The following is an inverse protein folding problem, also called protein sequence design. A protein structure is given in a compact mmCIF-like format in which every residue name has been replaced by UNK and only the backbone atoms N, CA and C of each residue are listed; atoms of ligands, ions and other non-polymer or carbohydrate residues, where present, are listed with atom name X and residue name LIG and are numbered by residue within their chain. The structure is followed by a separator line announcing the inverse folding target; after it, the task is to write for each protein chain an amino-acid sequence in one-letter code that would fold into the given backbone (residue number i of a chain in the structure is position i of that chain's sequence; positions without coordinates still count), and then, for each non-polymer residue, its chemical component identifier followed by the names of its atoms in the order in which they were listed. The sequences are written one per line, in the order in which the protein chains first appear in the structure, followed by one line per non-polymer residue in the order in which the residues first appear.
data_IF_301790122007
#
_entry.id   IF_301790122007
#
_cell.length_a   1.000
_cell.length_b   1.000
_cell.length_c   1.000
_cell.angle_alpha   90.00
_cell.angle_beta   90.00
_cell.angle_gamma   90.00
#
_symmetry.space_group_name_H-M   'P 1'
#
loop_
_entity.id
_entity.type
_entity.pdbx_description
1 polymer ?
#
# COMPACT_ATOMS: atom_id res chain seq x y z
N UNK A 1 51.93 -13.66 31.85
CA UNK A 1 50.69 -13.74 31.10
C UNK A 1 50.55 -12.89 29.75
N UNK A 2 50.40 -13.56 28.78
CA UNK A 2 50.52 -12.60 27.44
C UNK A 2 49.12 -12.92 27.08
N UNK A 3 48.57 -11.59 27.13
CA UNK A 3 47.14 -12.01 26.00
C UNK A 3 47.77 -11.85 24.58
N UNK A 4 47.48 -12.51 23.49
CA UNK A 4 47.99 -12.07 22.18
C UNK A 4 46.53 -10.92 22.02
N UNK A 5 47.24 -9.91 21.30
CA UNK A 5 46.36 -8.94 20.76
C UNK A 5 45.76 -9.53 19.69
N UNK A 6 44.46 -9.56 19.73
CA UNK A 6 43.53 -10.20 18.43
C UNK A 6 43.58 -8.89 17.45
N UNK A 7 44.40 -9.45 15.98
CA UNK A 7 44.32 -8.36 15.40
C UNK A 7 42.26 -7.61 14.87
N UNK A 8 42.04 -6.61 14.73
CA UNK A 8 40.75 -6.10 14.39
C UNK A 8 40.14 -6.69 13.18
N UNK A 9 40.82 -7.00 12.24
CA UNK A 9 40.94 -7.40 10.77
C UNK A 9 39.68 -8.77 10.92
N UNK A 10 40.20 -9.52 12.04
CA UNK A 10 39.77 -11.42 11.92
C UNK A 10 38.16 -11.29 12.32
N UNK A 11 37.76 -10.46 12.86
CA UNK A 11 36.60 -10.51 13.63
C UNK A 11 34.60 -10.12 12.62
N UNK A 12 35.23 -9.32 11.46
CA UNK A 12 34.25 -9.05 10.67
C UNK A 12 33.47 -10.59 10.39
N UNK A 13 32.54 -11.32 10.52
CA UNK A 13 32.01 -12.74 10.32
C UNK A 13 30.91 -12.16 9.40
N UNK A 14 31.17 -11.83 8.04
CA UNK A 14 30.38 -11.47 7.18
C UNK A 14 29.23 -13.36 7.09
N UNK A 15 28.52 -12.74 6.29
CA UNK A 15 27.09 -14.13 6.29
C UNK A 15 27.82 -15.51 6.12
N UNK A 16 28.64 -15.18 5.09
CA UNK A 16 29.74 -16.08 3.95
C UNK A 16 30.40 -16.91 4.99
N UNK A 17 31.38 -16.50 5.84
CA UNK A 17 32.18 -17.22 6.96
C UNK A 17 31.18 -17.86 8.22
N UNK A 18 30.35 -16.80 8.40
CA UNK A 18 29.26 -17.74 9.35
C UNK A 18 28.25 -19.28 9.08
N UNK A 19 27.75 -18.57 7.41
CA UNK A 19 27.64 -20.59 6.69
C UNK A 19 28.56 -21.21 7.04
N UNK A 20 30.06 -21.14 6.11
CA UNK A 20 30.93 -21.39 6.34
C UNK A 20 31.67 -22.39 7.35
N UNK A 21 31.61 -21.59 9.06
CA UNK A 21 31.57 -22.05 10.15
C UNK A 21 30.62 -23.68 10.20
N UNK A 22 29.68 -22.88 9.91
CA UNK A 22 27.73 -23.57 10.32
C UNK A 22 28.62 -25.31 9.39
N UNK A 23 28.87 -25.16 8.17
CA UNK A 23 29.18 -26.45 7.61
C UNK A 23 30.23 -26.65 7.98
N UNK A 24 31.55 -26.72 8.52
CA UNK A 24 32.54 -26.85 9.13
C UNK A 24 32.21 -27.42 10.54
N UNK A 25 31.42 -26.86 11.01
CA UNK A 25 31.04 -27.70 12.43
C UNK A 25 30.22 -28.88 12.26
N UNK A 26 29.24 -29.27 11.08
CA UNK A 26 28.71 -30.64 10.75
C UNK A 26 27.07 -30.23 10.63
N UNK A 27 26.72 -28.99 11.23
CA UNK A 27 25.60 -28.45 11.54
C UNK A 27 24.61 -28.33 9.92
N UNK A 28 26.09 -27.78 8.80
CA UNK A 28 25.35 -27.71 7.80
C UNK A 28 24.85 -28.39 6.62
N UNK A 29 25.27 -29.85 7.48
CA UNK A 29 24.82 -31.07 6.45
C UNK A 29 23.36 -31.39 6.74
N UNK A 30 23.05 -30.97 8.05
CA UNK A 30 21.72 -31.42 8.35
C UNK A 30 20.42 -30.13 8.14
N UNK A 31 20.62 -29.13 8.13
CA UNK A 31 20.07 -27.66 7.97
C UNK A 31 20.34 -27.52 6.18
N UNK A 32 20.91 -27.84 5.21
CA UNK A 32 20.90 -27.16 3.93
C UNK A 32 21.89 -27.51 2.86
N UNK A 33 22.10 -28.93 2.75
CA UNK A 33 23.18 -29.14 1.52
C UNK A 33 23.33 -28.36 0.51
N UNK A 34 22.04 -28.34 -0.44
CA UNK A 34 22.29 -27.30 -1.35
C UNK A 34 22.41 -25.80 -1.60
N UNK A 35 21.76 -25.12 -0.72
CA UNK A 35 22.32 -23.95 -0.31
C UNK A 35 23.31 -23.30 0.00
N UNK A 36 23.60 -23.98 0.87
CA UNK A 36 25.07 -24.23 1.55
C UNK A 36 26.37 -24.21 0.74
N UNK A 37 25.98 -24.72 0.10
CA UNK A 37 27.06 -25.27 -1.42
C UNK A 37 27.15 -24.30 -2.66
N UNK A 38 25.91 -23.65 -2.44
CA UNK A 38 25.78 -23.01 -3.78
C UNK A 38 26.20 -21.63 -3.20
N UNK A 39 26.09 -21.25 -1.61
CA UNK A 39 26.70 -20.20 -1.16
C UNK A 39 28.42 -20.31 -1.14
N UNK A 40 28.66 -21.16 -1.12
CA UNK A 40 30.11 -21.89 -1.24
C UNK A 40 31.29 -21.76 -2.03
N UNK A 41 30.26 -22.08 -3.07
CA UNK A 41 30.47 -22.19 -4.92
C UNK A 41 30.41 -21.20 -5.40
N UNK A 42 30.30 -19.82 -4.84
CA UNK A 42 30.52 -18.36 -5.82
C UNK A 42 29.39 -18.76 -6.86
N UNK A 43 28.34 -20.02 -6.78
CA UNK A 43 27.60 -20.22 -7.77
C UNK A 43 26.56 -18.80 -8.39
N UNK A 44 27.09 -18.45 -9.80
CA UNK A 44 26.52 -17.58 -10.27
C UNK A 44 25.20 -18.13 -10.95
N UNK A 45 24.57 -18.97 -11.04
CA UNK A 45 23.52 -18.89 -11.87
C UNK A 45 22.64 -19.93 -10.11
N UNK A 46 21.27 -19.56 -10.02
CA UNK A 46 20.43 -20.00 -9.06
C UNK A 46 19.93 -21.42 -10.05
N UNK A 47 19.64 -22.59 -8.99
CA UNK A 47 19.22 -24.09 -9.47
C UNK A 47 17.64 -23.96 -8.96
N UNK A 48 17.11 -24.84 -9.81
CA UNK A 48 15.59 -25.81 -8.99
C UNK A 48 16.22 -26.52 -7.28
N UNK A 49 17.59 -26.93 -8.06
CA UNK A 49 17.58 -27.53 -6.18
C UNK A 49 18.01 -26.52 -5.12
N UNK A 50 18.44 -25.45 -5.50
CA UNK A 50 18.28 -24.52 -4.27
C UNK A 50 17.21 -24.10 -3.62
N UNK A 51 15.87 -23.87 -4.82
CA UNK A 51 14.67 -22.88 -4.57
C UNK A 51 13.56 -24.49 -3.49
N UNK A 52 14.45 -25.45 -4.16
CA UNK A 52 13.82 -26.23 -3.59
C UNK A 52 14.44 -26.96 -1.92
N UNK A 53 15.67 -26.45 -1.72
CA UNK A 53 16.21 -26.38 -0.61
C UNK A 53 15.77 -25.05 0.47
N UNK A 54 15.53 -24.08 -0.45
CA UNK A 54 15.01 -22.59 -0.07
C UNK A 54 13.83 -23.09 0.93
N UNK A 55 12.59 -23.42 0.29
CA UNK A 55 11.76 -23.14 0.43
C UNK A 55 11.35 -24.17 1.46
N UNK A 56 11.48 -25.46 1.37
CA UNK A 56 12.09 -26.39 3.43
C UNK A 56 12.50 -25.23 4.15
N UNK A 57 13.11 -24.81 4.51
CA UNK A 57 13.77 -24.27 5.38
C UNK A 57 12.84 -22.62 5.22
N UNK A 58 11.82 -21.82 4.48
CA UNK A 58 10.83 -20.74 4.28
C UNK A 58 9.89 -21.38 5.23
N UNK A 59 9.68 -22.71 5.12
CA UNK A 59 8.12 -23.21 5.58
C UNK A 59 7.21 -23.10 4.54
N UNK A 60 7.79 -22.95 3.09
CA UNK A 60 6.99 -22.57 1.94
C UNK A 60 6.76 -23.83 1.29
N UNK A 61 5.72 -23.76 0.54
CA UNK A 61 6.14 -25.33 -1.01
C UNK A 61 5.25 -24.50 -2.12
N UNK A 62 6.14 -25.00 -3.29
CA UNK A 62 5.93 -24.33 -4.64
C UNK A 62 5.93 -25.54 -5.39
N UNK A 63 4.78 -25.06 -6.12
CA UNK A 63 4.79 -26.39 -7.33
C UNK A 63 6.47 -26.21 -8.55
N UNK A 64 6.47 -27.39 -9.10
CA UNK A 64 7.70 -27.30 -10.03
C UNK A 64 8.03 -26.10 -10.94
N UNK A 65 6.57 -25.81 -11.15
CA UNK A 65 6.28 -24.82 -12.65
C UNK A 65 6.39 -23.05 -11.80
N UNK A 66 5.77 -22.69 -10.44
CA UNK A 66 6.37 -21.54 -9.63
C UNK A 66 7.51 -21.72 -9.23
N UNK A 67 8.74 -22.53 -8.53
CA UNK A 67 10.33 -23.09 -8.68
C UNK A 67 11.03 -22.85 -10.02
N UNK A 68 9.95 -23.05 -11.36
CA UNK A 68 11.17 -22.61 -12.36
C UNK A 68 10.86 -20.85 -12.58
N UNK A 69 9.52 -20.71 -12.37
CA UNK A 69 9.26 -18.98 -12.79
C UNK A 69 10.14 -18.46 -11.52
N UNK A 70 10.58 -18.97 -10.22
CA UNK A 70 11.59 -18.15 -9.60
C UNK A 70 12.36 -18.24 -9.87
N UNK A 71 13.41 -19.58 -10.84
CA UNK A 71 14.74 -19.55 -11.06
C UNK A 71 15.01 -18.72 -12.03
N UNK A 72 14.27 -18.76 -12.89
CA UNK A 72 14.34 -17.94 -14.36
C UNK A 72 14.10 -15.90 -13.78
N UNK A 73 13.37 -15.38 -12.41
CA UNK A 73 13.62 -14.46 -12.04
C UNK A 73 14.86 -14.01 -11.68
N UNK A 74 15.28 -14.68 -10.90
CA UNK A 74 16.35 -14.65 -10.44
C UNK A 74 17.79 -14.53 -10.79
N UNK A 75 17.60 -15.72 -12.52
CA UNK A 75 18.75 -15.23 -12.93
C UNK A 75 18.76 -14.85 -14.23
N UNK A 76 17.48 -13.50 -14.50
CA UNK A 76 17.05 -12.97 -15.74
C UNK A 76 17.98 -11.53 -15.27
N UNK A 77 17.77 -10.53 -16.87
CA UNK A 77 18.34 -9.63 -16.37
C UNK A 77 18.00 -8.20 -15.23
N UNK A 78 16.64 -8.32 -14.78
CA UNK A 78 16.31 -7.69 -13.61
C UNK A 78 16.31 -8.76 -12.31
N UNK A 79 17.33 -9.37 -12.09
CA UNK A 79 18.00 -10.08 -11.06
C UNK A 79 17.93 -9.14 -9.68
N UNK A 80 17.23 -9.73 -8.77
CA UNK A 80 17.40 -8.56 -7.26
C UNK A 80 18.52 -8.96 -6.43
N UNK A 81 19.37 -10.28 -7.20
CA UNK A 81 20.71 -10.76 -7.07
C UNK A 81 21.78 -9.53 -7.46
N UNK A 82 21.51 -9.69 -8.85
CA UNK A 82 22.45 -7.88 -9.22
C UNK A 82 22.39 -7.12 -8.54
N UNK A 83 21.24 -6.59 -8.25
CA UNK A 83 20.68 -5.33 -7.95
C UNK A 83 21.37 -5.40 -6.48
N UNK A 84 21.85 -6.57 -5.61
CA UNK A 84 22.24 -6.47 -4.06
C UNK A 84 23.77 -6.51 -4.28
N UNK A 85 24.47 -7.15 -5.20
CA UNK A 85 26.15 -7.14 -5.50
C UNK A 85 26.50 -5.53 -6.08
N UNK A 86 25.68 -5.11 -6.96
CA UNK A 86 25.57 -3.23 -6.71
C UNK A 86 25.86 -2.76 -6.02
N UNK A 87 25.09 -3.18 -5.32
CA UNK A 87 24.68 -2.03 -4.19
C UNK A 87 25.86 -1.97 -2.89
N UNK A 88 26.03 -3.66 -2.49
CA UNK A 88 27.07 -4.41 -2.48
C UNK A 88 28.52 -3.91 -2.42
N UNK A 89 28.55 -3.57 -4.28
CA UNK A 89 30.45 -3.31 -4.38
C UNK A 89 30.55 -1.79 -4.58
N UNK A 90 29.02 -0.81 -4.37
CA UNK A 90 29.16 0.20 -4.29
C UNK A 90 29.54 1.07 -2.78
N UNK A 91 29.20 0.25 -1.85
CA UNK A 91 29.76 0.20 -0.50
C UNK A 91 29.42 1.97 0.07
N UNK A 92 28.31 1.86 -0.11
CA UNK A 92 27.77 3.22 0.29
C UNK A 92 27.52 2.87 2.16
N UNK A 93 28.35 4.48 2.66
CA UNK A 93 28.04 4.85 4.07
C UNK A 93 26.77 4.80 4.08
N UNK A 94 26.46 4.98 5.69
CA UNK A 94 25.07 5.27 6.04
C UNK A 94 24.52 6.72 6.19
N UNK A 95 25.72 7.39 5.75
CA UNK A 95 25.44 9.15 5.77
C UNK A 95 24.96 9.57 4.18
N UNK A 96 25.16 8.85 3.05
CA UNK A 96 25.03 8.91 1.73
C UNK A 96 23.94 9.15 1.68
N UNK A 97 23.34 10.07 1.11
CA UNK A 97 22.10 11.10 0.84
C UNK A 97 21.90 10.04 -0.23
N UNK A 98 20.53 10.30 -0.81
CA UNK A 98 19.72 10.04 -1.71
C UNK A 98 20.26 10.98 -3.32
N UNK A 99 20.69 10.31 -4.26
CA UNK A 99 21.02 11.55 -5.32
C UNK A 99 20.27 12.53 -5.90
N UNK A 100 18.88 12.39 -5.52
CA UNK A 100 17.80 13.14 -5.44
C UNK A 100 17.05 13.18 -4.09
N UNK A 101 17.54 14.81 -3.82
CA UNK A 101 16.89 15.35 -2.62
C UNK A 101 16.26 16.30 -2.83
N UNK A 102 14.88 16.24 -2.26
CA UNK A 102 14.07 17.29 -2.54
C UNK A 102 14.22 18.78 -1.68
N UNK A 103 14.83 19.74 -2.11
CA UNK A 103 14.89 20.98 -1.10
C UNK A 103 13.70 22.32 -1.74
N UNK A 104 12.79 22.54 -0.72
CA UNK A 104 11.59 23.54 -0.93
C UNK A 104 12.31 24.85 -1.16
N UNK A 105 13.62 25.18 -0.59
CA UNK A 105 13.70 26.85 -0.49
C UNK A 105 15.22 26.21 -2.07
N UNK A 106 14.87 27.10 -3.14
CA UNK A 106 16.08 27.50 -4.44
C UNK A 106 17.30 27.87 -3.47
N UNK A 107 18.50 27.80 -3.98
CA UNK A 107 19.95 28.44 -3.84
C UNK A 107 19.43 30.05 -4.04
N UNK A 108 20.33 30.66 -3.04
CA UNK A 108 20.00 31.83 -2.55
C UNK A 108 18.56 32.38 -2.16
N UNK A 109 17.48 31.79 -2.14
CA UNK A 109 16.25 32.39 -1.77
C UNK A 109 16.17 31.66 0.13
N UNK A 110 15.33 32.54 0.97
CA UNK A 110 15.29 32.28 2.16
C UNK A 110 13.58 31.93 2.09
N UNK A 111 13.31 31.03 3.14
CA UNK A 111 12.10 30.64 3.69
C UNK A 111 10.87 32.17 4.04
N UNK A 112 9.97 33.00 3.51
CA UNK A 112 9.12 33.61 4.02
C UNK A 112 8.82 33.59 5.34
N UNK A 113 9.45 34.99 6.43
CA UNK A 113 9.02 34.77 7.45
C UNK A 113 7.91 34.74 8.28
N UNK A 114 7.04 35.09 6.83
CA UNK A 114 5.83 36.07 7.07
C UNK A 114 4.91 34.39 7.13
N UNK A 115 4.19 34.38 8.34
CA UNK A 115 2.44 33.31 8.26
C UNK A 115 1.85 34.14 7.88
N UNK A 116 1.18 33.96 6.04
CA UNK A 116 -0.19 34.96 5.86
C UNK A 116 -1.14 33.67 6.25
N UNK A 117 -2.58 33.66 6.32
CA UNK A 117 -3.86 33.48 6.47
C UNK A 117 -3.69 32.31 5.14
N UNK A 118 -3.82 31.06 5.02
CA UNK A 118 -4.46 30.30 4.13
C UNK A 118 -5.72 31.40 3.13
N UNK A 119 -5.32 31.92 2.06
CA UNK A 119 -6.16 32.18 0.99
C UNK A 119 -7.52 31.10 0.24
N UNK A 120 -8.50 30.95 0.57
CA UNK A 120 -9.79 30.10 -0.04
C UNK A 120 -10.21 30.56 -0.97
N UNK A 121 -10.04 30.07 -2.06
CA UNK A 121 -11.10 30.60 -3.22
C UNK A 121 -12.12 30.67 -3.09
N UNK A 122 -13.34 31.52 -3.24
CA UNK A 122 -14.30 31.82 -3.19
C UNK A 122 -15.13 31.15 -4.43
N UNK A 123 -15.91 30.08 -4.77
CA UNK A 123 -16.66 29.99 -5.96
C UNK A 123 -18.08 29.42 -5.55
N UNK A 124 -19.26 29.83 -6.55
CA UNK A 124 -20.86 29.16 -6.30
C UNK A 124 -20.52 27.80 -7.09
N UNK A 125 -21.24 26.92 -6.39
CA UNK A 125 -22.26 25.90 -7.30
C UNK A 125 -22.99 25.67 -7.54
N UNK A 126 -23.56 25.18 -8.65
CA UNK A 126 -24.83 24.84 -9.00
C UNK A 126 -25.36 23.30 -9.13
N UNK A 127 -26.56 22.78 -8.20
CA UNK A 127 -26.67 21.36 -8.01
C UNK A 127 -26.42 20.88 -9.94
N UNK A 128 -25.70 19.76 -10.55
CA UNK A 128 -25.50 19.06 -11.61
C UNK A 128 -27.10 18.68 -12.03
N UNK A 129 -27.18 18.43 -13.58
CA UNK A 129 -28.80 18.07 -14.00
C UNK A 129 -28.40 16.53 -14.16
N UNK A 130 -27.46 16.18 -14.07
CA UNK A 130 -27.27 14.51 -13.82
C UNK A 130 -26.16 13.55 -12.93
N UNK A 131 -27.02 12.77 -12.01
CA UNK A 131 -26.25 12.00 -11.05
C UNK A 131 -24.19 11.58 -11.47
N UNK A 132 -24.33 11.10 -13.08
CA UNK A 132 -22.97 11.61 -13.54
C UNK A 132 -22.23 12.81 -13.36
N UNK A 133 -22.69 13.69 -14.14
CA UNK A 133 -22.31 15.15 -13.21
C UNK A 133 -21.86 15.22 -12.07
N UNK A 134 -22.73 14.87 -11.13
CA UNK A 134 -22.68 14.95 -9.34
C UNK A 134 -21.57 13.95 -9.01
N UNK A 135 -21.25 12.92 -9.56
CA UNK A 135 -20.10 12.28 -8.91
C UNK A 135 -18.88 12.40 -9.47
N UNK A 136 -19.05 13.28 -10.71
CA UNK A 136 -17.42 13.58 -11.11
C UNK A 136 -17.37 15.23 -10.70
N UNK A 137 -18.21 15.90 -10.01
CA UNK A 137 -17.38 16.95 -9.30
C UNK A 137 -16.55 16.82 -8.16
N UNK A 138 -15.67 18.13 -8.20
CA UNK A 138 -14.27 18.22 -7.39
C UNK A 138 -14.93 17.51 -5.70
N UNK A 139 -14.25 17.61 -5.06
CA UNK A 139 -14.62 17.36 -3.74
C UNK A 139 -14.88 18.25 -2.76
N UNK A 140 -14.07 19.87 -3.35
CA UNK A 140 -15.15 21.35 -2.67
C UNK A 140 -16.15 21.80 -3.10
N UNK A 141 -16.61 21.23 -4.57
CA UNK A 141 -17.91 21.48 -5.07
C UNK A 141 -18.81 20.63 -4.26
N UNK A 142 -18.64 19.62 -3.82
CA UNK A 142 -19.80 18.16 -3.55
C UNK A 142 -19.43 19.14 -1.97
N UNK A 143 -18.65 19.06 -1.03
CA UNK A 143 -18.27 19.63 -0.16
C UNK A 143 -19.55 21.17 0.11
N UNK A 144 -19.48 22.03 -1.03
CA UNK A 144 -20.57 23.41 -1.29
C UNK A 144 -21.76 22.79 -1.51
N UNK A 145 -22.24 21.83 -1.71
CA UNK A 145 -23.53 21.60 -2.12
C UNK A 145 -24.37 20.96 -0.61
N UNK A 146 -23.18 20.16 0.35
CA UNK A 146 -23.54 19.46 1.17
C UNK A 146 -23.69 20.71 2.16
N UNK A 147 -22.69 21.59 2.37
CA UNK A 147 -22.99 22.72 3.62
C UNK A 147 -23.85 23.91 2.95
N UNK A 148 -24.57 23.89 1.49
CA UNK A 148 -25.63 24.96 1.21
C UNK A 148 -26.79 23.71 1.40
N UNK A 149 -26.74 22.49 1.77
CA UNK A 149 -27.88 21.74 1.70
C UNK A 149 -29.06 21.61 1.05
N UNK A 150 -28.12 21.91 -0.30
CA UNK A 150 -28.71 21.10 -1.87
C UNK A 150 -28.39 19.91 -2.16
N UNK A 151 -27.80 19.06 -1.17
CA UNK A 151 -27.78 17.61 -1.61
C UNK A 151 -27.74 16.89 0.14
N UNK A 152 -28.08 15.78 0.41
CA UNK A 152 -27.80 15.52 1.78
C UNK A 152 -26.85 14.43 1.30
N UNK A 153 -26.03 13.93 3.02
CA UNK A 153 -25.25 13.12 2.80
C UNK A 153 -25.81 11.65 2.52
N UNK A 154 -26.54 11.71 3.02
CA UNK A 154 -27.23 10.36 2.47
C UNK A 154 -27.42 9.92 0.81
N UNK A 155 -28.12 10.91 0.74
CA UNK A 155 -28.13 10.92 -1.35
C UNK A 155 -27.09 10.88 -1.69
N UNK A 156 -25.88 11.55 -1.78
CA UNK A 156 -24.84 11.81 -1.94
C UNK A 156 -24.03 10.10 -1.56
N UNK A 157 -23.79 9.60 -0.64
CA UNK A 157 -23.50 8.30 0.12
C UNK A 157 -24.30 7.09 -0.66
N UNK A 158 -25.07 7.24 -1.34
CA UNK A 158 -26.46 6.13 -1.88
C UNK A 158 -25.59 6.21 -3.54
N UNK A 159 -25.77 7.40 -3.77
CA UNK A 159 -25.09 7.52 -5.48
C UNK A 159 -23.82 6.59 -5.66
N UNK A 160 -22.78 6.94 -4.50
CA UNK A 160 -21.25 6.58 -4.67
C UNK A 160 -21.71 5.12 -4.60
N UNK A 161 -21.84 4.54 -3.44
CA UNK A 161 -22.35 3.13 -3.08
C UNK A 161 -22.96 2.21 -4.47
N UNK A 162 -23.98 3.01 -5.24
CA UNK A 162 -24.70 2.46 -6.08
C UNK A 162 -23.38 2.31 -7.37
N UNK A 163 -22.69 3.63 -7.78
CA UNK A 163 -21.71 3.51 -8.55
C UNK A 163 -20.55 2.10 -8.31
N UNK A 164 -20.08 1.93 -7.11
CA UNK A 164 -19.45 0.92 -6.62
C UNK A 164 -19.69 -0.35 -6.77
N UNK A 165 -21.18 -0.50 -6.52
CA UNK A 165 -21.95 -2.09 -6.74
C UNK A 165 -21.87 -2.14 -8.49
N UNK A 166 -22.32 -1.18 -9.16
CA UNK A 166 -22.19 -1.03 -11.02
C UNK A 166 -20.61 -1.40 -11.46
N UNK A 167 -19.75 -0.80 -10.98
CA UNK A 167 -18.78 -0.51 -11.86
C UNK A 167 -17.59 -1.86 -11.23
N UNK A 168 -17.75 -2.08 -9.98
CA UNK A 168 -16.56 -3.43 -9.02
C UNK A 168 -16.70 -4.32 -9.79
N UNK A 169 -17.30 -5.15 -10.18
CA UNK A 169 -17.31 -6.33 -11.55
C UNK A 169 -16.51 -6.18 -12.26
N UNK A 170 -16.03 -5.13 -12.97
CA UNK A 170 -15.68 -4.73 -13.62
C UNK A 170 -13.78 -4.31 -13.07
N UNK A 171 -13.83 -3.45 -12.63
CA UNK A 171 -12.61 -2.45 -11.92
C UNK A 171 -11.92 -3.45 -10.92
N UNK A 172 -12.64 -4.52 -10.21
CA UNK A 172 -11.88 -5.32 -8.98
C UNK A 172 -11.66 -4.59 -8.07
N UNK A 173 -11.83 -3.30 -7.79
CA UNK A 173 -11.18 -2.16 -6.85
C UNK A 173 -11.74 -2.21 -5.66
N UNK A 174 -12.62 -2.96 -5.45
CA UNK A 174 -13.31 -3.33 -3.23
C UNK A 174 -13.29 -4.57 -3.20
N UNK A 175 -12.83 -4.34 -1.34
CA UNK A 175 -12.46 -5.50 -0.93
C UNK A 175 -13.41 -5.84 -0.49
N UNK A 176 -14.57 -4.59 0.50
CA UNK A 176 -15.36 -4.43 1.48
C UNK A 176 -15.99 -3.49 0.72
N UNK A 177 -16.95 -3.62 0.63
CA UNK A 177 -18.05 -2.68 1.07
C UNK A 177 -18.50 -2.24 2.37
N UNK A 178 -18.77 -1.08 2.51
CA UNK A 178 -19.41 -0.90 4.33
C UNK A 178 -20.80 0.09 4.32
N UNK A 179 -21.57 -1.11 3.54
CA UNK A 179 -22.62 0.04 3.12
C UNK A 179 -23.23 0.35 4.53
N UNK A 180 -23.48 -0.83 5.58
CA UNK A 180 -24.82 -0.38 6.70
C UNK A 180 -24.19 0.54 7.33
N UNK A 181 -22.58 0.89 7.74
CA UNK A 181 -21.58 1.79 8.24
C UNK A 181 -21.94 3.06 7.48
N UNK A 182 -21.81 3.32 6.24
CA UNK A 182 -21.88 4.31 5.81
C UNK A 182 -23.24 4.91 5.72
N UNK A 183 -24.22 4.15 5.86
CA UNK A 183 -25.67 5.01 5.93
C UNK A 183 -25.85 5.48 6.83
N UNK A 184 -25.90 4.61 8.23
CA UNK A 184 -25.50 4.85 9.74
C UNK A 184 -24.96 6.47 9.70
N UNK A 185 -23.62 6.46 8.86
CA UNK A 185 -22.71 7.72 8.95
C UNK A 185 -23.32 9.15 8.61
N UNK A 186 -23.98 8.46 7.24
CA UNK A 186 -24.62 9.59 6.20
C UNK A 186 -26.10 9.90 6.98
N UNK A 187 -26.49 9.38 7.48
CA UNK A 187 -28.07 9.81 8.24
C UNK A 187 -27.20 10.58 9.54
N UNK A 188 -26.49 10.62 10.29
CA UNK A 188 -25.75 11.27 11.57
C UNK A 188 -25.23 12.19 10.82
N UNK A 189 -24.45 12.22 9.76
CA UNK A 189 -24.09 13.98 9.22
C UNK A 189 -25.51 14.48 8.24
N UNK A 190 -26.75 14.12 8.42
CA UNK A 190 -27.61 14.67 7.45
C UNK A 190 -28.21 15.45 9.36
N UNK A 191 -28.24 14.69 10.31
CA UNK A 191 -29.04 14.89 11.46
C UNK A 191 -28.41 16.10 11.90
N UNK A 192 -26.72 16.00 11.89
CA UNK A 192 -26.34 17.23 12.82
C UNK A 192 -26.11 18.29 11.67
N UNK A 193 -26.22 18.48 10.26
CA UNK A 193 -25.98 19.40 9.39
C UNK A 193 -27.36 20.32 9.17
N UNK A 194 -28.84 19.02 9.60
CA UNK A 194 -29.98 19.52 9.82
C UNK A 194 -29.76 20.34 11.36
N UNK A 195 -29.51 20.57 12.04
CA UNK A 195 -29.38 20.61 13.42
C UNK A 195 -28.48 22.11 13.18
N UNK A 196 -27.69 22.52 12.39
CA UNK A 196 -26.60 23.59 12.01
C UNK A 196 -25.21 23.17 12.45
N UNK A 197 -24.97 21.99 12.90
CA UNK A 197 -23.65 21.64 13.10
C UNK A 197 -23.07 21.05 11.86
N UNK A 198 -22.04 21.55 11.36
CA UNK A 198 -21.22 21.67 10.08
C UNK A 198 -19.48 21.64 10.49
N UNK A 199 -19.02 20.45 10.21
CA UNK A 199 -17.63 19.83 10.98
C UNK A 199 -16.68 20.61 10.20
N UNK A 200 -17.28 20.75 8.57
CA UNK A 200 -16.08 21.56 8.19
C UNK A 200 -16.18 20.57 6.43
N UNK A 201 -15.55 21.06 5.30
CA UNK A 201 -15.41 20.23 4.14
C UNK A 201 -15.81 18.82 4.21
N UNK A 202 -15.13 17.98 4.57
CA UNK A 202 -15.57 17.08 4.98
C UNK A 202 -16.56 16.04 5.13
N UNK A 203 -17.27 17.04 5.93
CA UNK A 203 -18.45 16.33 6.78
C UNK A 203 -19.45 16.11 5.84
N UNK A 204 -19.97 14.77 6.03
CA UNK A 204 -20.95 14.24 5.10
C UNK A 204 -19.87 13.87 3.64
N UNK A 205 -18.96 13.76 3.58
CA UNK A 205 -18.68 13.08 2.25
C UNK A 205 -18.23 11.63 2.33
N UNK A 206 -18.14 11.23 1.28
CA UNK A 206 -18.04 9.66 1.02
C UNK A 206 -16.39 9.36 0.71
N UNK A 207 -15.68 8.34 1.56
CA UNK A 207 -14.73 8.37 0.62
C UNK A 207 -14.16 6.67 0.94
N UNK A 208 -13.50 6.12 0.49
CA UNK A 208 -12.79 4.78 0.36
C UNK A 208 -11.46 4.86 0.90
N UNK A 209 -11.23 3.79 1.88
CA UNK A 209 -9.80 3.95 2.53
C UNK A 209 -9.18 1.90 1.65
N UNK A 210 -7.75 2.75 1.45
CA UNK A 210 -6.66 1.37 1.01
C UNK A 210 -6.51 0.68 1.95
N UNK A 211 -6.95 -1.15 1.94
CA UNK A 211 -7.00 -1.66 2.36
C UNK A 211 -5.52 -2.01 3.14
N UNK A 212 -4.75 -1.66 3.41
CA UNK A 212 -3.77 -1.32 4.29
C UNK A 212 -3.85 -0.83 6.05
N UNK A 213 -5.15 0.43 5.58
CA UNK A 213 -5.45 0.92 6.39
C UNK A 213 -6.55 0.48 7.66
N UNK A 214 -6.43 -0.03 8.44
CA UNK A 214 -7.82 -0.90 9.55
C UNK A 214 -8.57 0.23 9.41
N UNK A 215 -10.09 -0.11 9.74
CA UNK A 215 -10.89 0.62 10.25
C UNK A 215 -11.53 -0.47 11.08
N UNK A 216 -11.80 -0.12 12.06
CA UNK A 216 -12.93 -0.70 13.51
C UNK A 216 -13.94 -1.53 12.82
N UNK A 217 -14.02 -3.47 13.09
CA UNK A 217 -15.24 -3.67 12.55
C UNK A 217 -15.54 -4.01 10.92
N UNK A 218 -14.37 -3.90 10.34
CA UNK A 218 -14.32 -4.01 9.26
C UNK A 218 -12.67 -5.22 9.01
N UNK A 219 -13.12 -5.67 7.79
CA UNK A 219 -12.33 -6.72 7.36
C UNK A 219 -10.78 -5.63 6.76
N UNK A 220 -9.56 -6.36 6.99
CA UNK A 220 -7.75 -5.81 6.81
C UNK A 220 -7.24 -6.69 6.01
N UNK A 221 -6.89 -6.71 4.94
CA UNK A 221 -6.91 -7.84 4.23
C UNK A 221 -5.27 -7.86 3.74
N UNK A 222 -4.64 -6.81 3.31
CA UNK A 222 -3.54 -6.27 3.13
C UNK A 222 -3.46 -6.76 1.11
N UNK A 223 -4.55 -7.02 0.82
CA UNK A 223 -4.32 -7.84 -0.27
C UNK A 223 -4.65 -8.99 -0.40
N UNK A 224 -4.07 -10.17 0.76
CA UNK A 224 -3.71 -11.35 0.99
C UNK A 224 -5.02 -12.68 1.12
N UNK A 225 -4.89 -13.17 0.44
CA UNK A 225 -5.61 -14.67 0.55
C UNK A 225 -5.68 -14.77 2.20
N UNK A 226 -4.47 -15.28 3.24
CA UNK A 226 -4.48 -15.58 4.00
C UNK A 226 -5.30 -14.70 4.82
N UNK A 227 -5.23 -13.25 4.91
CA UNK A 227 -5.84 -12.68 5.89
C UNK A 227 -7.61 -11.61 5.00
N UNK A 228 -7.58 -12.62 4.57
CA UNK A 228 -9.31 -12.28 3.53
C UNK A 228 -9.89 -11.83 4.27
N UNK A 229 -10.00 -13.03 6.12
CA UNK A 229 -11.13 -12.66 7.05
C UNK A 229 -10.48 -11.56 7.97
N UNK A 230 -9.62 -11.17 8.08
CA UNK A 230 -8.90 -10.61 9.16
C UNK A 230 -9.55 -9.57 9.48
N UNK A 231 -10.33 -9.38 10.31
CA UNK A 231 -10.20 -8.40 11.22
C UNK A 231 -9.83 -7.77 12.39
N UNK A 232 -9.08 -6.05 12.12
CA UNK A 232 -8.10 -5.14 13.00
C UNK A 232 -9.55 -4.48 13.87
N UNK A 233 -9.29 -4.81 15.14
CA UNK A 233 -10.05 -4.10 16.38
C UNK A 233 -9.54 -2.62 16.39
N UNK A 234 -8.73 -1.73 15.52
CA UNK A 234 -8.89 -0.35 15.81
C UNK A 234 -9.15 0.20 14.34
N UNK A 235 -8.96 1.55 14.89
CA UNK A 235 -9.01 2.71 13.92
C UNK A 235 -7.70 2.92 13.86
N UNK A 236 -7.02 3.35 12.53
CA UNK A 236 -5.97 3.82 12.08
C UNK A 236 -6.18 5.19 12.30
N UNK A 237 -5.15 5.69 12.42
CA UNK A 237 -5.26 7.49 12.25
C UNK A 237 -5.59 8.09 11.16
N UNK A 238 -5.63 8.06 10.30
CA UNK A 238 -6.48 8.40 8.63
C UNK A 238 -7.86 8.23 8.67
N UNK A 239 -8.17 6.80 9.24
CA UNK A 239 -10.04 6.62 9.92
C UNK A 239 -10.13 7.25 10.54
N UNK A 240 -9.82 7.20 12.03
CA UNK A 240 -10.35 8.26 13.13
C UNK A 240 -10.01 9.64 12.68
N UNK A 241 -9.46 10.41 12.01
CA UNK A 241 -9.59 11.96 11.68
C UNK A 241 -10.22 12.52 11.13
N UNK A 242 -10.93 11.40 9.64
CA UNK A 242 -11.35 11.48 8.82
C UNK A 242 -13.09 10.95 9.15
N UNK A 243 -13.01 10.51 10.39
CA UNK A 243 -14.39 10.30 11.10
C UNK A 243 -14.83 11.21 11.72
N UNK A 244 -13.45 11.84 12.80
CA UNK A 244 -13.72 13.31 13.44
C UNK A 244 -14.26 14.33 12.08
N UNK A 245 -13.73 14.53 10.98
CA UNK A 245 -14.25 15.38 10.34
C UNK A 245 -15.48 15.02 9.66
N UNK A 246 -16.08 13.84 10.06
CA UNK A 246 -17.46 13.73 9.61
C UNK A 246 -17.40 12.72 8.21
N UNK A 247 -16.41 12.58 7.79
CA UNK A 247 -16.45 11.66 6.34
C UNK A 247 -16.96 10.15 6.53
N UNK A 248 -17.87 9.82 5.42
CA UNK A 248 -18.55 8.82 5.55
C UNK A 248 -17.95 7.72 4.83
N UNK A 249 -17.53 6.57 5.53
CA UNK A 249 -16.27 5.42 4.84
C UNK A 249 -17.36 4.45 3.97
N UNK A 250 -17.34 4.80 3.11
CA UNK A 250 -18.20 3.56 2.04
C UNK A 250 -17.61 2.13 1.42
N UNK A 251 -16.20 2.08 1.60
CA UNK A 251 -15.52 1.13 1.13
C UNK A 251 -14.08 0.81 1.87
N UNK A 252 -13.54 -0.63 1.96
CA UNK A 252 -12.37 -0.54 1.47
C UNK A 252 -11.61 -1.27 0.22
N UNK A 253 -11.10 -0.05 0.16
CA UNK A 253 -10.36 -0.21 -1.18
C UNK A 253 -9.31 -1.32 -1.64
N UNK A 254 -9.07 -2.09 -2.84
CA UNK A 254 -8.14 -3.29 -3.21
C UNK A 254 -6.49 -2.16 -3.38
N UNK A 255 -5.65 -2.99 -2.21
CA UNK A 255 -4.16 -2.73 -2.20
C UNK A 255 -3.56 -4.38 -3.25
N UNK A 256 -2.38 -3.62 -3.93
CA UNK A 256 -1.65 -4.95 -4.02
C UNK A 256 -1.32 -5.63 -3.14
N UNK A 257 -1.19 -6.84 -2.85
CA UNK A 257 -0.61 -8.01 -2.26
C UNK A 257 0.51 -7.53 -1.65
N UNK A 258 0.49 -6.96 0.11
CA UNK A 258 1.39 -6.81 0.48
C UNK A 258 2.07 -5.41 0.12
N UNK A 259 1.00 -4.20 -0.65
CA UNK A 259 1.60 -3.12 -1.01
C UNK A 259 2.51 -3.58 -2.21
N UNK A 260 2.10 -4.29 -2.85
CA UNK A 260 3.12 -4.15 -4.35
C UNK A 260 2.09 -4.66 -5.27
N UNK A 261 2.23 -4.19 -6.41
CA UNK A 261 1.70 -3.92 -7.46
C UNK A 261 0.32 -3.70 -7.34
N UNK A 262 -0.76 -3.84 -8.19
CA UNK A 262 -2.51 -4.18 -8.57
C UNK A 262 -3.42 -5.31 -7.92
N UNK A 263 -2.26 -6.46 -7.95
CA UNK A 263 -3.05 -7.71 -8.06
C UNK A 263 -2.77 -7.83 -6.68
N UNK A 264 -4.23 -8.52 -6.03
CA UNK A 264 -4.67 -8.91 -4.99
C UNK A 264 -5.13 -10.27 -4.89
N UNK A 265 -5.86 -11.12 -4.00
CA UNK A 265 -6.50 -11.99 -3.55
C UNK A 265 -8.14 -12.45 -4.58
N UNK A 266 -8.54 -11.29 -4.77
CA UNK A 266 -9.58 -10.86 -5.58
C UNK A 266 -9.66 -10.74 -7.10
N UNK A 267 -8.51 -10.74 -7.41
CA UNK A 267 -7.35 -10.50 -8.98
C UNK A 267 -6.93 -9.18 -9.21
N UNK A 268 -6.90 -8.52 -9.92
CA UNK A 268 -6.53 -7.44 -10.99
C UNK A 268 -7.33 -6.45 -10.66
N UNK A 269 -7.36 -5.63 -9.91
CA UNK A 269 -7.72 -4.13 -10.15
C UNK A 269 -7.52 -3.08 -11.53
N UNK A 270 -8.93 -3.55 -12.45
CA UNK A 270 -8.72 -2.76 -13.31
C UNK A 270 -8.05 -0.87 -13.52
N UNK A 271 -7.91 -0.52 -14.53
CA UNK A 271 -7.53 0.65 -14.96
C UNK A 271 -8.87 0.97 -15.72
N UNK A 272 -9.76 2.03 -15.32
CA UNK A 272 -11.42 2.59 -15.64
C UNK A 272 -11.20 3.05 -16.88
N UNK A 273 -9.93 3.94 -17.61
CA UNK A 273 -9.86 3.93 -18.70
C UNK A 273 -9.57 2.92 -19.89
N UNK A 274 -8.88 2.04 -19.16
CA UNK A 274 -8.69 0.78 -20.44
C UNK A 274 -8.69 -0.16 -19.41
N UNK A 275 -9.97 -1.27 -19.08
CA UNK A 275 -10.39 -2.65 -17.97
C UNK A 275 -8.88 -3.86 -18.98
N UNK A 276 -8.19 -3.78 -19.58
CA UNK A 276 -7.50 -4.85 -20.05
C UNK A 276 -5.99 -4.24 -19.08
N UNK A 277 -5.90 -3.56 -19.02
CA UNK A 277 -4.90 -3.00 -18.15
C UNK A 277 -4.55 -2.67 -16.60
N UNK A 278 -3.77 -2.83 -15.81
CA UNK A 278 -4.11 -2.71 -14.12
C UNK A 278 -4.03 -1.24 -14.04
N UNK A 279 -4.75 -1.48 -12.80
CA UNK A 279 -4.50 0.68 -12.29
C UNK A 279 -3.01 0.80 -11.95
N UNK A 280 -2.37 0.30 -12.03
CA UNK A 280 -1.18 0.22 -10.98
C UNK A 280 -0.89 -0.20 -9.45
N UNK A 281 -0.09 0.28 -8.91
CA UNK A 281 -0.13 0.03 -7.55
C UNK A 281 0.60 0.29 -6.55
N UNK A 282 0.78 0.40 -5.78
CA UNK A 282 -0.15 -0.67 -4.65
C UNK A 282 -1.31 0.13 -4.15
N UNK A 283 -1.94 1.41 -4.38
CA UNK A 283 -2.71 1.83 -3.90
C UNK A 283 -3.67 2.17 -5.38
N UNK A 284 -4.05 0.61 -6.13
CA UNK A 284 -4.48 0.05 -7.40
C UNK A 284 -6.04 0.43 -7.27
N UNK A 285 -6.82 0.16 -5.96
CA UNK A 285 -8.09 0.54 -5.93
C UNK A 285 -8.33 2.13 -5.42
N UNK A 286 -7.86 2.53 -4.83
CA UNK A 286 -8.07 3.82 -4.60
C UNK A 286 -8.09 4.50 -6.04
N UNK A 287 -6.95 4.31 -6.49
CA UNK A 287 -6.18 5.12 -7.89
C UNK A 287 -8.22 4.46 -9.16
N UNK A 288 -8.21 3.49 -8.86
CA UNK A 288 -9.30 2.80 -10.16
C UNK A 288 -10.36 3.73 -9.52
N UNK A 289 -11.36 3.52 -8.10
CA UNK A 289 -12.26 4.34 -7.58
C UNK A 289 -12.27 5.53 -7.82
N UNK A 290 -11.23 6.37 -7.79
CA UNK A 290 -10.82 8.14 -7.58
C UNK A 290 -11.40 8.82 -9.58
N UNK A 291 -10.91 7.56 -10.43
CA UNK A 291 -10.72 8.01 -12.32
C UNK A 291 -12.21 7.58 -12.63
#
# INVERSE_FOLDING_TARGET
FFRPVMDDQQCAMNRRRFLTCLSAAGLGSTLMPGALAAVAQDAEVITLDMIETAQGIAGLSFTRDEQQRIVERLNGARSPIQAFDTLRAANLGNDTQPAIVFNPVPPGKTLPSDRRPLKRREFEVSMPATDDELAFLPVTHLAKLVESRQIKPTELTTLYLSRLKQYDAKLHAVVTLTEELALRQAQRADEEIAAGTYRGPLHGIPWGVKDLLAARGTKTTWGMSPYADRVIDIDSTVVSKLSEAGAILIAKLSTGALAVSARWFGGLTRNPWNTEQDASGSSAGPGSATA
#
